data_IF_326754089305
#
_entry.id   IF_326754089305
#
_cell.length_a   1.000
_cell.length_b   1.000
_cell.length_c   1.000
_cell.angle_alpha   90.00
_cell.angle_beta   90.00
_cell.angle_gamma   90.00
#
_symmetry.space_group_name_H-M   'P 1'
#
loop_
_entity.id
_entity.type
_entity.pdbx_description
1 polymer ?
#
# COMPACT_ATOMS: atom_id res chain seq x y z
N UNK A 1 12.95 -9.16 6.42
CA UNK A 1 12.39 -7.34 6.61
C UNK A 1 12.37 -7.93 8.57
N UNK A 2 12.43 -7.35 9.25
CA UNK A 2 12.52 -7.43 10.68
C UNK A 2 11.53 -6.85 10.98
N UNK A 3 10.57 -7.30 11.60
CA UNK A 3 9.71 -6.89 12.60
C UNK A 3 9.60 -6.10 13.65
N UNK A 4 10.46 -6.24 14.37
CA UNK A 4 10.40 -5.17 15.22
C UNK A 4 10.85 -3.76 14.80
N UNK A 5 11.87 -3.86 13.67
CA UNK A 5 12.12 -2.44 13.13
C UNK A 5 10.99 -1.37 12.52
N UNK A 6 11.38 0.03 12.72
CA UNK A 6 10.54 0.61 12.06
C UNK A 6 9.70 0.48 10.69
N UNK A 7 8.71 0.17 10.30
CA UNK A 7 8.19 -0.61 9.57
C UNK A 7 6.82 0.47 9.17
N UNK A 8 6.72 0.83 7.42
CA UNK A 8 5.76 2.05 6.95
C UNK A 8 4.92 0.82 6.87
N UNK A 9 3.56 1.07 7.04
CA UNK A 9 1.66 0.90 7.15
C UNK A 9 1.56 1.41 5.37
N UNK A 10 1.14 0.61 4.74
CA UNK A 10 0.32 0.77 3.22
C UNK A 10 -0.97 0.06 2.87
N UNK A 11 -1.87 0.90 3.46
CA UNK A 11 -3.46 0.25 3.62
C UNK A 11 -3.99 0.52 1.92
N UNK A 12 -5.04 -0.58 1.52
CA UNK A 12 -5.30 -0.22 0.32
C UNK A 12 -6.33 -1.30 -0.26
N UNK A 13 -6.96 -1.68 -1.57
CA UNK A 13 -7.74 -2.23 -2.44
C UNK A 13 -6.25 -3.03 -3.28
N UNK A 14 -5.43 -2.30 -3.49
CA UNK A 14 -4.57 -2.60 -4.66
C UNK A 14 -5.70 -3.59 -5.98
N UNK A 15 -6.59 -3.31 -6.55
CA UNK A 15 -6.77 -4.14 -7.21
C UNK A 15 -7.61 -3.10 -8.83
N UNK A 16 -6.68 -3.32 -10.06
CA UNK A 16 -4.90 -4.22 -9.48
C UNK A 16 -4.24 -3.08 -9.11
N UNK A 17 -3.21 -3.66 -8.76
CA UNK A 17 -1.59 -2.57 -8.16
C UNK A 17 -1.33 -2.41 -9.59
N UNK A 18 -0.94 -1.27 -10.11
CA UNK A 18 -0.84 -0.62 -10.81
C UNK A 18 0.70 0.57 -10.58
N UNK A 19 1.38 1.52 -11.81
CA UNK A 19 2.05 2.39 -11.47
C UNK A 19 2.27 3.12 -10.21
N UNK A 20 1.21 3.67 -10.14
CA UNK A 20 0.75 4.84 -8.77
C UNK A 20 1.43 3.80 -7.18
N UNK A 21 0.79 2.88 -7.38
CA UNK A 21 1.33 2.23 -6.43
C UNK A 21 2.42 1.52 -5.82
N UNK A 22 3.27 1.71 -7.16
CA UNK A 22 4.53 1.21 -7.06
C UNK A 22 5.21 2.53 -6.84
N UNK A 23 5.23 3.84 -7.26
CA UNK A 23 5.50 4.95 -6.58
C UNK A 23 4.94 5.33 -5.50
N UNK A 24 4.06 5.10 -4.93
CA UNK A 24 4.01 5.35 -3.36
C UNK A 24 4.98 4.27 -2.61
N UNK A 25 4.74 3.05 -3.05
CA UNK A 25 5.77 2.00 -1.92
C UNK A 25 6.98 2.31 -2.42
N UNK A 26 7.79 2.98 -3.31
CA UNK A 26 8.91 3.30 -3.27
C UNK A 26 9.14 4.61 -2.33
N UNK A 27 7.99 5.71 -2.27
CA UNK A 27 8.28 6.74 -1.07
C UNK A 27 8.21 6.15 0.50
N UNK A 28 7.14 5.00 0.53
CA UNK A 28 7.28 4.56 1.46
C UNK A 28 8.54 3.64 1.89
N UNK A 29 8.84 2.53 1.12
CA UNK A 29 10.16 1.77 1.33
C UNK A 29 11.28 3.06 1.80
N UNK A 30 11.41 4.20 1.39
CA UNK A 30 12.69 5.03 1.38
C UNK A 30 12.53 5.55 2.58
N UNK A 31 11.67 5.62 3.52
CA UNK A 31 11.47 5.71 5.18
C UNK A 31 12.00 5.42 6.24
N UNK A 32 11.65 3.77 6.00
CA UNK A 32 12.27 2.99 6.54
C UNK A 32 12.94 1.95 6.07
N UNK A 33 12.86 1.58 4.93
CA UNK A 33 13.79 0.76 4.44
C UNK A 33 12.64 -0.97 4.19
N UNK A 34 11.59 -0.66 4.88
CA UNK A 34 10.53 -1.74 4.93
C UNK A 34 8.93 -1.36 5.11
N UNK A 35 8.28 -2.23 4.29
CA UNK A 35 6.63 -2.00 3.77
C UNK A 35 5.94 -3.08 4.82
N UNK A 36 4.99 -2.91 5.12
CA UNK A 36 3.89 -3.96 5.40
C UNK A 36 2.49 -3.32 4.58
N UNK A 37 2.03 -4.53 3.41
CA UNK A 37 1.54 -3.86 2.47
C UNK A 37 0.23 -4.68 3.05
N UNK A 38 -0.99 -3.93 3.46
CA UNK A 38 -2.46 -4.54 3.98
C UNK A 38 -3.24 -4.34 3.14
N UNK A 39 -3.57 -5.68 2.60
CA UNK A 39 -4.60 -5.78 1.45
C UNK A 39 -6.08 -5.78 2.46
N UNK A 40 -6.79 -4.71 1.90
CA UNK A 40 -8.39 -3.98 2.56
C UNK A 40 -9.52 -5.36 2.10
N UNK A 41 -9.71 -6.35 3.01
CA UNK A 41 -11.02 -6.89 2.22
C UNK A 41 -12.54 -6.55 1.90
N UNK A 42 -12.66 -6.19 0.87
CA UNK A 42 -14.03 -5.10 0.74
C UNK A 42 -15.19 -6.39 -0.58
N UNK A 43 -14.85 -7.47 0.11
CA UNK A 43 -16.07 -8.30 -0.82
C UNK A 43 -15.91 -8.69 -2.05
N UNK A 44 -14.83 -8.42 -2.99
CA UNK A 44 -14.27 -8.05 -4.27
C UNK A 44 -13.05 -9.17 -4.43
N UNK A 45 -14.06 -10.56 -4.95
CA UNK A 45 -12.92 -11.64 -4.44
C UNK A 45 -11.54 -11.92 -5.62
N UNK A 46 -11.07 -10.70 -5.36
CA UNK A 46 -9.90 -10.72 -6.68
C UNK A 46 -8.62 -10.78 -5.60
N UNK A 47 -7.62 -11.81 -5.81
CA UNK A 47 -6.44 -11.57 -5.12
C UNK A 47 -5.42 -11.47 -6.35
N UNK A 48 -4.85 -10.48 -6.21
CA UNK A 48 -3.98 -9.99 -6.70
C UNK A 48 -2.51 -10.42 -6.54
N UNK A 49 -2.07 -11.11 -5.46
CA UNK A 49 -0.88 -10.81 -4.42
C UNK A 49 -0.19 -11.35 -5.54
N UNK A 50 0.43 -12.33 -6.24
CA UNK A 50 1.09 -12.68 -7.34
C UNK A 50 1.33 -11.57 -8.43
N UNK A 51 0.03 -10.82 -8.90
CA UNK A 51 0.24 -9.76 -9.26
C UNK A 51 1.58 -8.24 -8.79
N UNK A 52 0.96 -8.30 -7.51
CA UNK A 52 1.68 -7.50 -7.19
C UNK A 52 3.35 -8.01 -6.83
N UNK A 53 3.20 -8.46 -6.54
CA UNK A 53 4.80 -9.37 -6.30
C UNK A 53 5.68 -9.33 -7.78
N UNK A 54 5.29 -9.70 -8.57
CA UNK A 54 5.09 -9.63 -9.97
C UNK A 54 6.19 -7.93 -10.22
N UNK A 55 5.15 -7.31 -9.79
CA UNK A 55 5.24 -5.78 -9.97
C UNK A 55 6.38 -4.98 -9.44
N UNK A 56 6.28 -5.73 -8.34
CA UNK A 56 7.53 -4.69 -7.16
C UNK A 56 8.63 -5.62 -7.13
N UNK A 57 8.95 -6.85 -7.70
CA UNK A 57 10.05 -7.61 -8.22
C UNK A 57 10.73 -6.62 -9.21
N UNK A 58 10.01 -6.52 -10.66
CA UNK A 58 10.61 -5.71 -11.39
C UNK A 58 10.77 -4.60 -10.97
N UNK A 59 10.36 -3.80 -10.26
CA UNK A 59 10.63 -2.41 -9.58
C UNK A 59 11.96 -2.52 -9.11
N UNK A 60 12.36 -4.03 -8.75
CA UNK A 60 13.57 -4.35 -7.91
C UNK A 60 13.55 -4.81 -6.38
N UNK A 61 12.22 -4.95 -6.24
CA UNK A 61 12.07 -5.12 -4.48
C UNK A 61 11.53 -6.56 -4.24
N UNK A 62 11.99 -7.31 -3.15
CA UNK A 62 12.00 -9.23 -2.80
C UNK A 62 10.86 -8.57 -1.62
N UNK A 63 9.63 -9.90 -1.85
CA UNK A 63 9.12 -9.56 -0.45
C UNK A 63 9.97 -10.61 0.14
N UNK A 64 9.53 -10.38 1.73
CA UNK A 64 10.32 -10.74 3.01
C UNK A 64 11.52 -9.89 3.69
N UNK A 65 12.15 -9.07 2.06
CA UNK A 65 13.09 -8.56 2.28
C UNK A 65 13.02 -7.06 2.86
N UNK A 66 12.09 -6.59 1.39
CA UNK A 66 11.52 -5.06 1.57
C UNK A 66 10.31 -4.96 2.26
N UNK A 67 9.54 -6.15 2.31
CA UNK A 67 8.07 -6.06 2.49
C UNK A 67 7.23 -7.16 2.24
N UNK A 68 6.00 -6.79 3.43
CA UNK A 68 4.99 -8.40 3.85
C UNK A 68 3.82 -7.85 2.98
N UNK A 69 3.51 -8.80 2.46
CA UNK A 69 1.60 -8.14 2.21
C UNK A 69 0.66 -9.30 3.01
N UNK A 70 -0.38 -8.43 4.09
CA UNK A 70 -1.13 -9.21 5.03
C UNK A 70 -2.45 -9.34 4.14
N UNK A 71 -3.80 -9.73 4.70
CA UNK A 71 -4.87 -9.75 4.25
C UNK A 71 -5.63 -8.87 5.20
N UNK A 72 -6.55 -8.32 5.46
CA UNK A 72 -7.22 -7.51 6.66
C UNK A 72 -8.28 -7.18 5.95
N UNK A 73 -8.60 -6.79 7.56
CA UNK A 73 -11.06 -7.05 7.13
C UNK A 73 -10.61 -5.69 6.65
N UNK A 74 -12.07 -5.37 6.49
CA UNK A 74 -12.28 -3.34 5.75
C UNK A 74 -12.57 -3.02 6.40
N UNK A 75 -10.73 -2.58 6.88
CA UNK A 75 -10.42 -1.31 7.87
C UNK A 75 -11.07 0.18 7.07
N UNK A 76 -11.36 0.69 7.87
CA UNK A 76 -11.86 2.28 7.63
C UNK A 76 -11.84 3.19 8.03
N UNK A 77 -10.93 3.17 9.54
CA UNK A 77 -10.68 3.91 10.72
C UNK A 77 -9.50 3.70 11.55
N UNK A 78 -8.41 4.05 12.14
CA UNK A 78 -7.55 3.74 12.46
C UNK A 78 -7.55 4.43 14.49
N UNK A 79 -7.87 4.54 15.20
CA UNK A 79 -8.30 4.10 15.87
C UNK A 79 -7.42 4.44 17.15
N UNK A 80 -6.60 5.22 18.10
CA UNK A 80 -5.48 5.13 18.57
C UNK A 80 -5.89 5.56 20.17
N UNK A 81 -5.74 5.77 21.71
CA UNK A 81 -5.68 5.96 22.70
C UNK A 81 -4.78 7.12 23.48
N UNK A 82 -3.46 6.84 22.92
CA UNK A 82 -2.10 7.57 22.81
C UNK A 82 -1.27 7.90 21.66
N UNK A 83 -1.11 8.91 21.67
CA UNK A 83 0.39 9.09 20.80
C UNK A 83 1.73 8.54 21.09
N UNK A 84 1.63 7.73 20.26
CA UNK A 84 2.96 6.48 20.56
C UNK A 84 4.26 6.78 19.55
N UNK A 85 4.51 8.44 18.47
CA UNK A 85 5.08 8.49 17.66
C UNK A 85 4.71 7.90 16.47
N UNK A 86 3.61 7.48 16.36
CA UNK A 86 2.72 7.54 14.34
C UNK A 86 2.98 8.34 14.04
N UNK A 87 3.00 8.64 12.99
CA UNK A 87 3.57 8.99 11.43
C UNK A 87 1.99 8.58 10.35
N UNK A 88 1.51 9.67 10.49
CA UNK A 88 0.17 9.40 8.63
C UNK A 88 0.52 10.48 7.67
N UNK A 89 1.55 10.01 6.71
CA UNK A 89 1.66 10.33 5.68
C UNK A 89 0.70 10.39 4.29
N UNK A 90 0.52 11.69 3.97
CA UNK A 90 -0.24 11.80 2.53
C UNK A 90 1.01 11.85 1.10
N UNK A 91 0.82 11.02 0.43
CA UNK A 91 2.16 11.12 -0.55
C UNK A 91 1.40 11.70 -2.00
N UNK A 92 1.72 13.12 -1.90
CA UNK A 92 1.06 13.38 -3.07
C UNK A 92 2.44 13.13 -4.35
N UNK A 93 1.36 12.13 -5.14
CA UNK A 93 2.56 11.58 -6.30
C UNK A 93 2.59 12.73 -7.34
N UNK A 94 2.66 12.85 -8.95
CA UNK A 94 3.47 13.36 -9.81
C UNK A 94 1.48 13.53 -10.48
N UNK A 95 1.29 14.32 -10.98
CA UNK A 95 -0.13 14.77 -11.66
C UNK A 95 -0.33 13.85 -12.50
N UNK A 96 0.46 13.39 -13.26
CA UNK A 96 0.11 12.12 -14.42
C UNK A 96 -0.14 10.79 -13.28
N UNK A 97 0.36 10.57 -12.63
CA UNK A 97 0.21 9.63 -11.49
C UNK A 97 -0.86 9.74 -10.56
N UNK A 98 -1.18 10.64 -10.07
CA UNK A 98 -2.54 11.19 -9.33
C UNK A 98 -3.71 11.10 -10.65
N UNK A 99 -3.61 11.22 -11.53
CA UNK A 99 -4.88 11.06 -12.30
C UNK A 99 -5.26 9.89 -12.61
N UNK A 100 -3.96 9.05 -13.17
CA UNK A 100 -4.37 7.77 -12.94
C UNK A 100 -4.98 6.87 -11.99
N UNK A 101 -4.72 7.51 -10.94
CA UNK A 101 -5.07 6.90 -9.61
C UNK A 101 -6.61 7.21 -8.94
N UNK A 102 -6.77 8.69 -9.35
CA UNK A 102 -8.09 9.04 -9.38
C UNK A 102 -9.24 8.63 -10.40
N UNK A 103 -8.78 8.46 -11.82
CA UNK A 103 -9.82 7.50 -12.48
C UNK A 103 -10.16 6.22 -12.35
N UNK A 104 -9.00 5.12 -11.82
CA UNK A 104 -9.80 4.51 -11.12
C UNK A 104 -10.68 3.99 -10.15
N UNK A 105 -10.35 5.65 -8.66
CA UNK A 105 -10.40 5.58 -7.65
C UNK A 105 -12.43 6.14 -7.85
N UNK A 106 -12.56 6.42 -9.18
CA UNK A 106 -14.05 7.08 -9.33
C UNK A 106 -14.85 5.67 -10.03
N UNK A 107 -14.01 4.97 -10.52
CA UNK A 107 -14.66 3.42 -11.42
C UNK A 107 -14.51 2.95 -9.76
N UNK A 108 -14.17 2.77 -8.90
CA UNK A 108 -14.36 1.72 -7.47
C UNK A 108 -15.52 2.39 -6.77
N UNK A 109 -15.40 3.90 -6.75
CA UNK A 109 -16.01 4.86 -5.90
C UNK A 109 -16.02 4.94 -4.48
N UNK A 110 -14.78 5.87 -4.11
CA UNK A 110 -14.43 6.33 -2.84
C UNK A 110 -13.35 5.31 -2.01
N UNK A 111 -12.93 4.33 -2.98
CA UNK A 111 -11.73 3.15 -2.35
C UNK A 111 -10.95 3.77 -2.11
N UNK A 112 -9.80 4.11 -1.09
CA UNK A 112 -8.90 4.46 -0.76
C UNK A 112 -7.84 3.31 -1.79
N UNK A 113 -6.86 3.87 -2.68
CA UNK A 113 -5.64 2.91 -2.73
C UNK A 113 -4.49 3.25 -2.46
#
# INVERSE_FOLDING_TARGET
MDRRKPTVQMLGRFQPWHEGHTELFKRAHSKTGQVCILIRDTGEGFHNRDHMIGKLKVAGFSMWEDYEIIDVPNIVDITYGRDVGYTFTEERLDEETEAISATRLREVKGAPC
#
